data_IF_994341418748
#
_entry.id   IF_994341418748
#
_cell.length_a   1.000
_cell.length_b   1.000
_cell.length_c   1.000
_cell.angle_alpha   90.00
_cell.angle_beta   90.00
_cell.angle_gamma   90.00
#
_symmetry.space_group_name_H-M   'P 1'
#
loop_
_entity.id
_entity.type
_entity.pdbx_description
1 polymer ?
2 non-polymer ?
3 non-polymer ?
4 non-polymer ?
5 non-polymer ?
6 non-polymer ?
7 water ?
#
# COMPACT_ATOMS: atom_id res chain seq x y z
N UNK A 1 4.54 4.73 20.65
CA UNK A 1 3.23 4.12 20.50
C UNK A 1 2.66 4.37 19.11
N UNK A 2 1.61 3.63 18.75
CA UNK A 2 0.88 3.88 17.52
C UNK A 2 1.28 2.99 16.38
N UNK A 3 0.94 3.46 15.18
CA UNK A 3 1.11 2.66 13.97
C UNK A 3 2.58 2.48 13.65
N UNK A 4 2.95 1.26 13.26
CA UNK A 4 4.32 0.96 12.89
C UNK A 4 4.52 1.01 11.38
N UNK A 5 3.63 0.36 10.64
CA UNK A 5 3.78 0.15 9.21
C UNK A 5 2.47 -0.42 8.68
N UNK A 6 2.42 -0.59 7.35
CA UNK A 6 1.29 -1.29 6.74
C UNK A 6 1.36 -2.77 7.11
N UNK A 7 0.20 -3.36 7.39
CA UNK A 7 0.17 -4.70 7.93
C UNK A 7 -0.20 -5.74 6.89
N UNK A 8 -1.33 -5.54 6.23
CA UNK A 8 -1.74 -6.41 5.13
C UNK A 8 -2.80 -5.69 4.32
N UNK A 9 -3.05 -6.21 3.13
CA UNK A 9 -4.09 -5.71 2.23
C UNK A 9 -4.93 -6.89 1.77
N UNK A 10 -6.24 -6.75 1.84
CA UNK A 10 -7.17 -7.79 1.42
C UNK A 10 -7.73 -7.43 0.05
N UNK A 11 -7.44 -8.26 -0.96
CA UNK A 11 -7.82 -8.00 -2.33
C UNK A 11 -8.88 -8.98 -2.80
N UNK A 12 -9.73 -8.50 -3.71
CA UNK A 12 -10.71 -9.36 -4.38
C UNK A 12 -10.09 -9.88 -5.67
N UNK A 13 -10.13 -11.20 -5.85
CA UNK A 13 -9.64 -11.83 -7.07
C UNK A 13 -10.74 -12.72 -7.63
N UNK A 14 -10.77 -12.82 -8.97
CA UNK A 14 -11.79 -13.60 -9.66
C UNK A 14 -11.33 -15.00 -10.02
N UNK A 15 -10.02 -15.23 -10.10
CA UNK A 15 -9.45 -16.56 -10.35
C UNK A 15 -8.38 -16.77 -9.30
N UNK A 16 -8.69 -17.59 -8.29
CA UNK A 16 -7.78 -17.78 -7.16
C UNK A 16 -6.51 -18.49 -7.59
N UNK A 17 -6.64 -19.52 -8.44
CA UNK A 17 -5.46 -20.26 -8.90
C UNK A 17 -4.50 -19.33 -9.64
N UNK A 18 -5.03 -18.47 -10.51
CA UNK A 18 -4.16 -17.59 -11.28
C UNK A 18 -3.59 -16.47 -10.42
N UNK A 19 -4.39 -15.95 -9.47
CA UNK A 19 -3.90 -14.89 -8.59
C UNK A 19 -2.79 -15.38 -7.68
N UNK A 20 -2.96 -16.58 -7.11
CA UNK A 20 -1.91 -17.15 -6.27
C UNK A 20 -0.66 -17.42 -7.09
N UNK A 21 -0.83 -17.91 -8.33
CA UNK A 21 0.32 -18.10 -9.21
C UNK A 21 1.07 -16.79 -9.44
N UNK A 22 0.32 -15.70 -9.61
CA UNK A 22 0.93 -14.42 -9.92
C UNK A 22 1.72 -13.88 -8.73
N UNK A 23 1.10 -13.88 -7.54
CA UNK A 23 1.78 -13.31 -6.38
C UNK A 23 2.91 -14.18 -5.86
N UNK A 24 2.91 -15.47 -6.21
CA UNK A 24 4.01 -16.36 -5.88
C UNK A 24 5.13 -16.34 -6.92
N UNK A 25 4.77 -16.38 -8.20
CA UNK A 25 5.79 -16.47 -9.24
C UNK A 25 6.38 -15.11 -9.59
N UNK A 26 5.56 -14.07 -9.65
CA UNK A 26 6.05 -12.77 -10.10
C UNK A 26 6.70 -12.01 -8.96
N UNK A 27 6.01 -11.85 -7.84
CA UNK A 27 6.50 -11.08 -6.72
C UNK A 27 7.30 -11.92 -5.72
N UNK A 28 7.21 -13.25 -5.79
CA UNK A 28 8.02 -14.09 -4.96
C UNK A 28 7.46 -14.35 -3.57
N UNK A 29 6.17 -14.13 -3.37
CA UNK A 29 5.57 -14.39 -2.07
C UNK A 29 5.33 -15.88 -1.86
N UNK A 30 5.06 -16.24 -0.62
CA UNK A 30 4.76 -17.60 -0.23
C UNK A 30 3.37 -17.66 0.39
N UNK A 31 2.57 -18.62 -0.05
CA UNK A 31 1.29 -18.88 0.60
C UNK A 31 1.52 -19.47 1.98
N UNK A 32 0.94 -18.82 3.00
CA UNK A 32 1.15 -19.22 4.39
C UNK A 32 -0.03 -19.97 4.98
N UNK A 33 -1.26 -19.76 4.49
CA UNK A 33 -2.42 -20.46 5.01
C UNK A 33 -3.61 -20.19 4.09
N UNK A 34 -4.61 -21.07 4.20
CA UNK A 34 -5.89 -20.89 3.52
C UNK A 34 -6.99 -21.27 4.50
N UNK A 35 -7.94 -20.35 4.72
CA UNK A 35 -8.97 -20.58 5.71
C UNK A 35 -10.12 -21.39 5.11
N UNK A 36 -11.12 -21.67 5.94
CA UNK A 36 -12.24 -22.51 5.51
C UNK A 36 -13.06 -21.87 4.39
N UNK A 37 -12.97 -20.56 4.22
CA UNK A 37 -13.74 -19.85 3.20
C UNK A 37 -12.99 -19.71 1.88
N UNK A 38 -11.83 -20.34 1.74
CA UNK A 38 -11.07 -20.25 0.52
C UNK A 38 -10.13 -19.07 0.42
N UNK A 39 -10.15 -18.18 1.40
CA UNK A 39 -9.23 -17.04 1.40
C UNK A 39 -7.80 -17.53 1.54
N UNK A 40 -6.90 -16.92 0.77
CA UNK A 40 -5.49 -17.31 0.73
C UNK A 40 -4.65 -16.16 1.27
N UNK A 41 -3.70 -16.50 2.12
CA UNK A 41 -2.85 -15.53 2.81
C UNK A 41 -1.41 -15.73 2.39
N UNK A 42 -0.71 -14.65 2.08
CA UNK A 42 0.65 -14.73 1.57
C UNK A 42 1.53 -13.70 2.28
N UNK A 43 2.83 -13.98 2.30
CA UNK A 43 3.80 -13.09 2.92
C UNK A 43 5.04 -13.01 2.04
N UNK A 44 5.80 -11.93 2.22
CA UNK A 44 7.07 -11.76 1.53
C UNK A 44 8.20 -12.35 2.37
N UNK A 45 9.36 -12.52 1.74
CA UNK A 45 10.46 -13.22 2.42
C UNK A 45 11.06 -12.38 3.54
N UNK A 46 11.10 -11.06 3.40
CA UNK A 46 11.69 -10.19 4.41
C UNK A 46 10.66 -9.65 5.40
N UNK A 47 9.48 -10.28 5.47
CA UNK A 47 8.51 -10.02 6.52
C UNK A 47 8.58 -11.13 7.55
N UNK A 48 8.22 -10.81 8.79
CA UNK A 48 8.24 -11.79 9.86
C UNK A 48 6.86 -12.17 10.39
N UNK A 49 5.83 -11.38 10.10
CA UNK A 49 4.49 -11.77 10.47
C UNK A 49 3.91 -12.76 9.45
N UNK A 50 2.75 -13.32 9.78
CA UNK A 50 2.26 -14.47 9.03
C UNK A 50 1.89 -14.11 7.59
N UNK A 51 1.25 -12.96 7.39
CA UNK A 51 0.79 -12.64 6.04
C UNK A 51 0.68 -11.13 5.88
N UNK A 52 0.89 -10.68 4.64
CA UNK A 52 0.69 -9.29 4.27
C UNK A 52 -0.27 -9.12 3.11
N UNK A 53 -0.78 -10.22 2.54
CA UNK A 53 -1.71 -10.18 1.41
C UNK A 53 -2.79 -11.22 1.64
N UNK A 54 -4.05 -10.79 1.54
CA UNK A 54 -5.20 -11.69 1.58
C UNK A 54 -5.87 -11.68 0.22
N UNK A 55 -6.06 -12.85 -0.36
CA UNK A 55 -6.79 -13.00 -1.61
C UNK A 55 -8.12 -13.68 -1.32
N UNK A 56 -9.21 -12.98 -1.63
CA UNK A 56 -10.54 -13.48 -1.34
C UNK A 56 -11.29 -13.71 -2.64
N UNK A 57 -11.96 -14.86 -2.80
CA UNK A 57 -12.74 -15.10 -4.02
C UNK A 57 -13.86 -14.09 -4.15
N UNK A 58 -14.03 -13.57 -5.38
CA UNK A 58 -15.02 -12.52 -5.61
C UNK A 58 -15.43 -12.54 -7.08
N UNK A 59 -16.50 -11.82 -7.37
CA UNK A 59 -16.97 -11.63 -8.74
C UNK A 59 -16.25 -10.49 -9.45
N UNK A 60 -15.36 -9.79 -8.75
CA UNK A 60 -14.74 -8.58 -9.28
C UNK A 60 -13.38 -8.39 -8.62
N UNK A 61 -12.64 -7.40 -9.11
CA UNK A 61 -11.39 -7.01 -8.47
C UNK A 61 -11.71 -6.00 -7.37
N UNK A 62 -10.70 -5.33 -6.86
CA UNK A 62 -10.87 -4.32 -5.83
C UNK A 62 -10.25 -4.74 -4.51
N UNK A 63 -10.40 -3.87 -3.53
CA UNK A 63 -9.84 -4.07 -2.20
C UNK A 63 -10.96 -4.23 -1.18
N UNK A 64 -10.83 -5.25 -0.33
CA UNK A 64 -11.76 -5.40 0.80
C UNK A 64 -11.45 -4.39 1.89
N UNK A 65 -10.28 -4.49 2.50
CA UNK A 65 -9.87 -3.55 3.54
C UNK A 65 -8.36 -3.42 3.50
N UNK A 66 -7.85 -2.52 4.34
CA UNK A 66 -6.42 -2.25 4.46
C UNK A 66 -6.07 -2.21 5.93
N UNK A 67 -4.98 -2.88 6.31
CA UNK A 67 -4.64 -3.05 7.71
C UNK A 67 -3.24 -2.51 8.00
N UNK A 68 -3.11 -1.88 9.16
CA UNK A 68 -1.84 -1.36 9.65
C UNK A 68 -1.58 -1.90 11.05
N UNK A 69 -0.32 -2.23 11.32
CA UNK A 69 0.06 -2.78 12.61
C UNK A 69 0.47 -1.66 13.56
N UNK A 70 0.04 -1.77 14.81
CA UNK A 70 0.39 -0.82 15.86
C UNK A 70 1.39 -1.50 16.80
N UNK A 71 2.03 -0.69 17.63
CA UNK A 71 3.13 -1.19 18.45
C UNK A 71 2.63 -2.14 19.54
N UNK A 72 1.58 -1.76 20.26
CA UNK A 72 1.11 -2.54 21.39
C UNK A 72 -0.41 -2.61 21.38
N UNK A 73 -0.95 -3.57 22.12
CA UNK A 73 -2.38 -3.79 22.16
C UNK A 73 -3.13 -2.58 22.72
N UNK A 74 -2.54 -1.92 23.72
CA UNK A 74 -3.20 -0.76 24.32
C UNK A 74 -3.30 0.42 23.36
N UNK A 75 -2.53 0.42 22.27
CA UNK A 75 -2.63 1.51 21.30
C UNK A 75 -4.01 1.55 20.65
N UNK A 76 -4.67 0.39 20.53
CA UNK A 76 -5.96 0.34 19.87
C UNK A 76 -7.01 1.12 20.64
N UNK A 77 -7.03 0.99 21.97
CA UNK A 77 -7.97 1.75 22.77
C UNK A 77 -7.71 3.25 22.66
N UNK A 78 -6.45 3.65 22.76
CA UNK A 78 -6.11 5.07 22.68
C UNK A 78 -6.43 5.64 21.31
N UNK A 79 -6.05 4.93 20.24
CA UNK A 79 -6.39 5.38 18.90
C UNK A 79 -7.90 5.35 18.67
N UNK A 80 -8.60 4.39 19.27
CA UNK A 80 -10.05 4.33 19.11
C UNK A 80 -10.71 5.58 19.67
N UNK A 81 -10.24 6.06 20.83
CA UNK A 81 -10.82 7.27 21.41
C UNK A 81 -10.49 8.49 20.58
N UNK A 82 -9.28 8.57 20.03
CA UNK A 82 -8.93 9.68 19.16
C UNK A 82 -9.78 9.68 17.89
N UNK A 83 -9.97 8.50 17.29
CA UNK A 83 -10.75 8.41 16.06
C UNK A 83 -12.20 8.79 16.31
N UNK A 84 -12.77 8.28 17.41
CA UNK A 84 -14.19 8.52 17.68
C UNK A 84 -14.45 9.94 18.14
N UNK A 85 -13.45 10.60 18.74
CA UNK A 85 -13.59 12.02 19.05
C UNK A 85 -13.61 12.84 17.77
N UNK A 86 -12.83 12.45 16.77
CA UNK A 86 -12.83 13.11 15.47
C UNK A 86 -14.18 13.02 14.76
N UNK A 87 -14.98 12.00 15.07
CA UNK A 87 -16.28 11.83 14.46
C UNK A 87 -16.46 10.53 13.69
N UNK A 88 -15.47 9.64 13.65
CA UNK A 88 -15.56 8.38 12.92
C UNK A 88 -15.91 7.28 13.92
N UNK A 89 -16.96 6.52 13.61
CA UNK A 89 -17.35 5.39 14.45
C UNK A 89 -16.42 4.20 14.20
N UNK A 90 -16.04 3.54 15.28
CA UNK A 90 -15.17 2.37 15.21
C UNK A 90 -15.88 1.16 15.82
N UNK A 91 -15.34 -0.01 15.50
CA UNK A 91 -15.75 -1.26 16.13
C UNK A 91 -14.50 -2.10 16.35
N UNK A 92 -14.62 -3.09 17.22
CA UNK A 92 -13.49 -3.92 17.62
C UNK A 92 -13.83 -5.38 17.34
N UNK A 93 -13.32 -5.91 16.24
CA UNK A 93 -13.34 -7.34 16.00
C UNK A 93 -12.27 -8.00 16.86
N UNK A 94 -12.65 -9.05 17.59
CA UNK A 94 -11.75 -9.62 18.58
C UNK A 94 -10.84 -10.65 17.93
N UNK A 95 -10.10 -11.41 18.76
CA UNK A 95 -9.11 -12.34 18.26
C UNK A 95 -9.74 -13.41 17.38
N UNK A 96 -9.03 -13.79 16.33
CA UNK A 96 -9.49 -14.87 15.46
C UNK A 96 -10.50 -14.47 14.40
N UNK A 97 -10.90 -13.20 14.35
CA UNK A 97 -11.76 -12.75 13.24
C UNK A 97 -11.10 -13.07 11.90
N UNK A 98 -9.79 -12.81 11.79
CA UNK A 98 -8.94 -13.35 10.75
C UNK A 98 -8.01 -14.40 11.37
N UNK A 99 -7.68 -15.47 10.64
CA UNK A 99 -6.79 -16.48 11.21
C UNK A 99 -5.41 -15.92 11.52
N UNK A 100 -4.85 -16.38 12.64
CA UNK A 100 -3.52 -15.96 13.08
C UNK A 100 -3.43 -14.45 13.28
N UNK A 101 -4.54 -13.82 13.63
CA UNK A 101 -4.59 -12.37 13.77
C UNK A 101 -5.32 -12.02 15.06
N UNK A 102 -4.73 -11.11 15.84
CA UNK A 102 -5.34 -10.64 17.06
C UNK A 102 -6.56 -9.76 16.77
N UNK A 103 -7.03 -9.11 17.82
CA UNK A 103 -8.18 -8.22 17.69
C UNK A 103 -7.83 -7.04 16.79
N UNK A 104 -8.86 -6.50 16.13
CA UNK A 104 -8.67 -5.46 15.12
C UNK A 104 -9.66 -4.33 15.33
N UNK A 105 -9.15 -3.10 15.38
CA UNK A 105 -9.97 -1.91 15.39
C UNK A 105 -10.39 -1.59 13.97
N UNK A 106 -11.70 -1.52 13.72
CA UNK A 106 -12.23 -1.38 12.38
C UNK A 106 -13.00 -0.07 12.24
N UNK A 107 -12.76 0.64 11.14
CA UNK A 107 -13.41 1.91 10.87
C UNK A 107 -13.26 2.23 9.40
N UNK A 108 -13.99 3.25 8.96
CA UNK A 108 -13.94 3.70 7.57
C UNK A 108 -13.26 5.06 7.50
N UNK A 109 -12.33 5.20 6.55
CA UNK A 109 -11.76 6.49 6.25
C UNK A 109 -12.83 7.40 5.65
N UNK A 110 -12.63 8.72 5.68
CA UNK A 110 -13.56 9.62 4.99
C UNK A 110 -13.78 9.27 3.53
N UNK A 111 -12.77 8.71 2.87
CA UNK A 111 -12.92 8.28 1.48
C UNK A 111 -13.81 7.06 1.32
N UNK A 112 -14.18 6.40 2.42
CA UNK A 112 -15.05 5.25 2.38
C UNK A 112 -14.35 3.91 2.50
N UNK A 113 -13.03 3.89 2.42
CA UNK A 113 -12.28 2.64 2.54
C UNK A 113 -12.32 2.13 3.97
N UNK A 114 -12.34 0.81 4.12
CA UNK A 114 -12.29 0.19 5.43
C UNK A 114 -10.83 0.02 5.84
N UNK A 115 -10.47 0.56 7.00
CA UNK A 115 -9.13 0.42 7.55
C UNK A 115 -9.20 -0.32 8.87
N UNK A 116 -8.24 -1.21 9.09
CA UNK A 116 -8.14 -1.97 10.33
C UNK A 116 -6.79 -1.74 10.97
N UNK A 117 -6.78 -1.72 12.31
CA UNK A 117 -5.57 -1.63 13.10
C UNK A 117 -5.48 -2.85 14.00
N UNK A 118 -4.34 -3.53 13.97
CA UNK A 118 -4.11 -4.67 14.83
C UNK A 118 -2.75 -4.53 15.49
N UNK A 119 -2.61 -5.13 16.68
CA UNK A 119 -1.34 -5.16 17.38
C UNK A 119 -0.66 -6.52 17.36
N UNK A 120 -1.43 -7.60 17.12
CA UNK A 120 -0.92 -8.96 17.25
C UNK A 120 -1.22 -9.73 15.97
N UNK A 121 -0.19 -10.36 15.41
CA UNK A 121 -0.31 -11.31 14.32
C UNK A 121 0.74 -12.38 14.53
N UNK A 122 0.42 -13.61 14.14
CA UNK A 122 1.31 -14.74 14.40
C UNK A 122 2.69 -14.51 13.80
N UNK A 123 3.71 -14.68 14.62
CA UNK A 123 5.09 -14.50 14.18
C UNK A 123 5.57 -15.79 13.51
N UNK A 124 6.15 -15.65 12.32
CA UNK A 124 6.78 -16.77 11.64
C UNK A 124 8.25 -16.51 11.32
N UNK A 125 8.68 -15.25 11.25
CA UNK A 125 10.05 -14.93 10.97
C UNK A 125 10.31 -14.76 9.48
N UNK A 126 11.40 -14.05 9.17
CA UNK A 126 11.80 -13.86 7.79
C UNK A 126 12.42 -15.14 7.23
N UNK A 127 12.59 -15.17 5.91
CA UNK A 127 13.15 -16.33 5.24
C UNK A 127 14.66 -16.43 5.38
N UNK A 128 15.30 -15.50 6.10
CA UNK A 128 16.73 -15.57 6.37
C UNK A 128 17.04 -15.71 7.85
N UNK A 129 16.03 -15.79 8.71
CA UNK A 129 16.27 -15.96 10.13
C UNK A 129 16.82 -14.70 10.81
N UNK A 130 17.14 -14.87 12.09
CA UNK A 130 17.65 -13.78 12.92
C UNK A 130 18.89 -14.17 13.71
N UNK A 131 19.53 -15.28 13.38
CA UNK A 131 20.81 -15.67 13.99
C UNK A 131 21.82 -15.83 12.86
N UNK A 132 22.78 -14.92 12.79
CA UNK A 132 23.78 -14.87 11.73
C UNK A 132 23.13 -14.95 10.34
N UNK A 133 22.15 -14.09 10.05
CA UNK A 133 21.34 -14.28 8.84
C UNK A 133 22.08 -13.82 7.59
N UNK A 134 21.74 -14.49 6.47
CA UNK A 134 22.21 -14.05 5.17
C UNK A 134 21.49 -12.77 4.77
N UNK A 135 22.11 -11.97 3.88
CA UNK A 135 21.43 -10.76 3.41
C UNK A 135 20.20 -11.06 2.57
N UNK A 136 20.18 -12.20 1.87
CA UNK A 136 19.05 -12.62 1.07
C UNK A 136 18.95 -14.14 1.14
N UNK A 137 17.76 -14.70 0.94
CA UNK A 137 17.60 -16.15 1.05
C UNK A 137 17.82 -16.87 -0.27
N UNK A 138 18.40 -18.07 -0.16
CA UNK A 138 18.54 -18.93 -1.32
C UNK A 138 17.17 -19.42 -1.78
N UNK A 139 17.03 -19.57 -3.09
CA UNK A 139 15.78 -20.03 -3.64
C UNK A 139 14.69 -18.99 -3.67
N UNK A 140 15.05 -17.71 -3.78
CA UNK A 140 14.06 -16.67 -4.01
C UNK A 140 13.41 -16.86 -5.37
N UNK A 141 12.13 -16.51 -5.45
CA UNK A 141 11.34 -16.67 -6.67
C UNK A 141 10.99 -15.31 -7.25
N UNK A 142 11.03 -15.21 -8.58
CA UNK A 142 10.56 -14.02 -9.25
C UNK A 142 11.34 -12.78 -8.85
N UNK A 143 10.62 -11.71 -8.56
CA UNK A 143 11.22 -10.44 -8.17
C UNK A 143 11.79 -10.45 -6.76
N UNK A 144 11.38 -11.39 -5.92
CA UNK A 144 11.92 -11.47 -4.58
C UNK A 144 11.62 -10.24 -3.75
N UNK A 145 10.36 -9.84 -3.72
CA UNK A 145 9.96 -8.63 -3.01
C UNK A 145 10.24 -8.76 -1.52
N UNK A 146 10.78 -7.70 -0.94
CA UNK A 146 11.14 -7.72 0.49
C UNK A 146 9.89 -7.73 1.36
N UNK A 147 9.00 -6.76 1.17
CA UNK A 147 7.86 -6.60 2.03
C UNK A 147 6.81 -5.74 1.33
N UNK A 148 5.56 -5.89 1.79
CA UNK A 148 4.52 -4.93 1.42
C UNK A 148 4.90 -3.56 1.96
N UNK A 149 5.11 -2.61 1.04
CA UNK A 149 5.69 -1.32 1.39
C UNK A 149 4.64 -0.26 1.69
N UNK A 150 3.65 -0.09 0.82
CA UNK A 150 2.64 0.94 1.00
C UNK A 150 1.44 0.61 0.13
N UNK A 151 0.43 1.48 0.18
CA UNK A 151 -0.77 1.33 -0.63
C UNK A 151 -1.27 2.71 -1.02
N UNK A 152 -1.63 2.85 -2.30
CA UNK A 152 -2.19 4.09 -2.83
C UNK A 152 -3.68 3.88 -3.07
N UNK A 153 -4.51 4.66 -2.37
CA UNK A 153 -5.96 4.58 -2.49
C UNK A 153 -6.47 5.70 -3.40
N UNK A 154 -7.35 5.35 -4.32
CA UNK A 154 -8.11 6.35 -5.06
C UNK A 154 -9.23 6.85 -4.16
N UNK A 155 -9.34 8.17 -4.04
CA UNK A 155 -10.28 8.79 -3.12
C UNK A 155 -11.22 9.71 -3.88
N UNK A 156 -12.51 9.59 -3.59
CA UNK A 156 -13.53 10.38 -4.28
C UNK A 156 -13.26 11.87 -4.11
N UNK A 157 -13.26 12.59 -5.24
CA UNK A 157 -12.91 14.00 -5.24
C UNK A 157 -13.79 14.72 -6.25
N UNK A 158 -14.44 15.79 -5.79
CA UNK A 158 -15.33 16.60 -6.65
C UNK A 158 -15.27 18.03 -6.14
N UNK A 159 -14.28 18.79 -6.58
CA UNK A 159 -14.10 20.15 -6.02
C UNK A 159 -15.27 21.07 -6.25
N UNK A 160 -15.95 20.98 -7.40
CA UNK A 160 -17.10 21.85 -7.64
C UNK A 160 -18.27 21.50 -6.73
N UNK A 161 -18.33 20.25 -6.26
CA UNK A 161 -19.32 19.84 -5.28
C UNK A 161 -18.81 19.95 -3.85
N UNK A 162 -17.60 20.45 -3.65
CA UNK A 162 -17.04 20.57 -2.31
C UNK A 162 -16.56 19.27 -1.70
N UNK A 163 -16.25 18.27 -2.51
CA UNK A 163 -15.84 16.95 -2.03
C UNK A 163 -14.38 16.76 -2.36
N UNK A 164 -13.57 16.48 -1.33
CA UNK A 164 -12.16 16.14 -1.51
C UNK A 164 -11.79 15.20 -0.35
N UNK A 165 -11.98 13.90 -0.58
CA UNK A 165 -11.65 12.91 0.43
C UNK A 165 -10.15 12.66 0.55
N UNK A 166 -9.36 13.11 -0.43
CA UNK A 166 -7.91 13.09 -0.25
C UNK A 166 -7.51 14.04 0.86
N UNK A 167 -8.10 15.24 0.88
CA UNK A 167 -7.82 16.19 1.95
C UNK A 167 -8.37 15.71 3.28
N UNK A 168 -9.55 15.07 3.27
CA UNK A 168 -10.15 14.59 4.51
C UNK A 168 -9.42 13.36 5.04
N UNK A 169 -8.97 12.47 4.15
CA UNK A 169 -8.14 11.35 4.58
C UNK A 169 -6.81 11.85 5.12
N UNK A 170 -6.20 12.83 4.47
CA UNK A 170 -4.92 13.36 4.92
C UNK A 170 -5.03 13.98 6.30
N UNK A 171 -6.08 14.77 6.53
CA UNK A 171 -6.29 15.34 7.86
C UNK A 171 -6.63 14.27 8.89
N UNK A 172 -7.28 13.19 8.47
CA UNK A 172 -7.68 12.15 9.42
C UNK A 172 -6.48 11.37 9.91
N UNK A 173 -5.67 10.83 8.99
CA UNK A 173 -4.53 10.02 9.38
C UNK A 173 -3.45 10.83 10.09
N UNK A 174 -3.43 12.15 9.90
CA UNK A 174 -2.47 12.98 10.60
C UNK A 174 -2.93 13.29 12.02
N UNK A 175 -4.18 13.74 12.16
CA UNK A 175 -4.67 14.17 13.47
C UNK A 175 -5.03 13.00 14.38
N UNK A 176 -5.46 11.86 13.81
CA UNK A 176 -5.87 10.72 14.61
C UNK A 176 -4.81 9.63 14.72
N UNK A 177 -4.14 9.29 13.61
CA UNK A 177 -3.15 8.24 13.61
C UNK A 177 -1.72 8.76 13.66
N UNK A 178 -1.54 10.08 13.70
CA UNK A 178 -0.22 10.73 13.80
C UNK A 178 0.71 10.34 12.65
N UNK A 179 0.16 10.14 11.45
CA UNK A 179 0.98 10.16 10.27
C UNK A 179 1.49 11.59 10.04
N UNK A 180 2.59 11.71 9.29
CA UNK A 180 3.06 13.03 8.90
C UNK A 180 3.21 13.09 7.39
N UNK A 181 2.83 14.24 6.82
CA UNK A 181 2.79 14.42 5.38
C UNK A 181 4.21 14.64 4.84
N UNK A 182 4.61 13.83 3.86
CA UNK A 182 5.92 13.95 3.24
C UNK A 182 5.88 14.71 1.92
N UNK A 183 4.96 14.39 1.02
CA UNK A 183 4.84 15.09 -0.24
C UNK A 183 3.38 15.26 -0.59
N UNK A 184 3.11 16.21 -1.48
CA UNK A 184 1.74 16.50 -1.91
C UNK A 184 1.75 17.03 -3.33
N UNK A 185 0.70 16.71 -4.06
CA UNK A 185 0.44 17.27 -5.39
C UNK A 185 -0.66 18.32 -5.24
N UNK A 186 -0.36 19.55 -5.61
CA UNK A 186 -1.29 20.66 -5.50
C UNK A 186 -1.78 21.06 -6.88
N UNK A 187 -3.10 20.97 -7.08
CA UNK A 187 -3.73 21.38 -8.33
C UNK A 187 -4.71 22.51 -8.03
N UNK A 188 -5.55 22.86 -9.00
CA UNK A 188 -6.49 23.93 -8.84
C UNK A 188 -5.82 25.27 -8.96
N UNK A 189 -6.56 26.35 -8.66
CA UNK A 189 -5.99 27.70 -8.77
C UNK A 189 -4.82 27.93 -7.81
N UNK A 190 -3.62 28.08 -8.38
CA UNK A 190 -2.45 28.34 -7.57
C UNK A 190 -2.06 27.21 -6.65
N UNK A 191 -2.47 25.99 -6.95
CA UNK A 191 -2.15 24.86 -6.10
C UNK A 191 -2.90 24.89 -4.77
N UNK A 192 -4.16 25.30 -4.79
CA UNK A 192 -4.97 25.41 -3.58
C UNK A 192 -5.77 24.15 -3.29
N UNK A 193 -5.59 23.08 -4.06
CA UNK A 193 -6.36 21.85 -3.90
C UNK A 193 -5.39 20.68 -3.83
N UNK A 194 -5.47 19.91 -2.74
CA UNK A 194 -4.68 18.70 -2.58
C UNK A 194 -5.32 17.60 -3.41
N UNK A 195 -4.60 17.14 -4.44
CA UNK A 195 -5.10 16.04 -5.25
C UNK A 195 -4.37 14.73 -4.99
N UNK A 196 -3.19 14.78 -4.38
CA UNK A 196 -2.43 13.57 -4.07
C UNK A 196 -1.53 13.87 -2.88
N UNK A 197 -1.58 13.01 -1.87
CA UNK A 197 -0.78 13.16 -0.66
C UNK A 197 -0.06 11.85 -0.34
N UNK A 198 1.11 11.98 0.27
CA UNK A 198 1.93 10.84 0.67
C UNK A 198 2.31 11.04 2.13
N UNK A 199 1.93 10.07 2.97
CA UNK A 199 2.11 10.19 4.41
C UNK A 199 2.83 8.97 4.96
N UNK A 200 3.49 9.16 6.09
CA UNK A 200 4.39 8.13 6.62
C UNK A 200 4.27 8.03 8.13
N UNK A 201 4.51 6.82 8.62
CA UNK A 201 4.83 6.54 10.02
C UNK A 201 6.27 6.11 10.21
N UNK A 202 6.79 5.33 9.26
CA UNK A 202 8.21 5.02 9.21
C UNK A 202 8.98 6.25 8.74
N UNK A 203 10.30 6.12 8.64
CA UNK A 203 11.14 7.16 8.06
C UNK A 203 11.41 6.90 6.58
N UNK A 204 10.43 6.33 5.90
CA UNK A 204 10.39 6.19 4.44
C UNK A 204 9.40 7.17 3.86
N UNK A 205 9.52 7.51 2.57
CA UNK A 205 8.70 8.59 2.02
C UNK A 205 7.20 8.41 2.18
N UNK A 206 6.70 7.17 2.22
CA UNK A 206 5.27 7.01 2.42
C UNK A 206 4.95 5.56 2.78
N UNK A 207 4.03 5.40 3.75
CA UNK A 207 3.40 4.13 4.06
C UNK A 207 1.96 4.07 3.59
N UNK A 208 1.30 5.22 3.40
CA UNK A 208 -0.02 5.32 2.81
C UNK A 208 -0.02 6.53 1.90
N UNK A 209 -0.93 6.52 0.92
CA UNK A 209 -1.03 7.62 -0.02
C UNK A 209 -2.44 7.66 -0.59
N UNK A 210 -2.91 8.88 -0.89
CA UNK A 210 -4.24 9.09 -1.42
C UNK A 210 -4.14 9.89 -2.71
N UNK A 211 -4.88 9.47 -3.74
CA UNK A 211 -4.95 10.17 -5.01
C UNK A 211 -6.42 10.37 -5.36
N UNK A 212 -6.75 11.54 -5.90
CA UNK A 212 -8.13 11.85 -6.19
C UNK A 212 -8.64 11.11 -7.42
N UNK A 213 -9.94 10.82 -7.40
CA UNK A 213 -10.59 10.15 -8.49
C UNK A 213 -12.08 10.38 -8.47
N UNK A 214 -12.77 9.98 -9.55
CA UNK A 214 -14.23 10.12 -9.56
C UNK A 214 -14.91 9.29 -8.49
N UNK A 215 -14.39 8.09 -8.20
CA UNK A 215 -14.89 7.24 -7.14
C UNK A 215 -13.72 6.84 -6.25
N UNK A 216 -14.04 6.15 -5.16
CA UNK A 216 -13.02 5.63 -4.26
C UNK A 216 -12.71 4.18 -4.62
N UNK A 217 -11.42 3.87 -4.71
CA UNK A 217 -11.00 2.52 -5.04
C UNK A 217 -9.55 2.28 -4.67
N UNK A 218 -9.01 1.20 -5.23
CA UNK A 218 -7.62 0.81 -5.00
C UNK A 218 -6.81 1.15 -6.23
N UNK A 219 -5.78 1.99 -6.06
CA UNK A 219 -4.88 2.25 -7.17
C UNK A 219 -3.84 1.15 -7.29
N UNK A 220 -3.11 0.86 -6.21
CA UNK A 220 -2.16 -0.24 -6.21
C UNK A 220 -1.67 -0.50 -4.79
N UNK A 221 -1.19 -1.71 -4.57
CA UNK A 221 -0.36 -2.05 -3.41
C UNK A 221 1.06 -2.27 -3.92
N UNK A 222 2.04 -1.84 -3.12
CA UNK A 222 3.43 -1.83 -3.56
C UNK A 222 4.28 -2.76 -2.71
N UNK A 223 5.36 -3.25 -3.32
CA UNK A 223 6.29 -4.16 -2.67
C UNK A 223 7.71 -3.61 -2.85
N UNK A 224 8.51 -3.70 -1.81
CA UNK A 224 9.81 -3.04 -1.80
C UNK A 224 10.88 -3.87 -2.49
N UNK A 225 11.70 -3.20 -3.29
CA UNK A 225 12.92 -3.78 -3.85
C UNK A 225 14.12 -2.95 -3.43
N UNK A 226 15.30 -3.56 -3.49
CA UNK A 226 16.50 -2.89 -3.00
C UNK A 226 16.96 -1.79 -3.96
N UNK A 227 17.25 -2.15 -5.21
CA UNK A 227 18.00 -1.28 -6.11
C UNK A 227 17.33 -1.20 -7.48
N UNK A 228 17.86 -0.29 -8.30
CA UNK A 228 17.43 -0.15 -9.68
C UNK A 228 17.67 -1.44 -10.47
N UNK A 229 18.74 -2.17 -10.13
CA UNK A 229 19.03 -3.43 -10.82
C UNK A 229 17.94 -4.47 -10.55
N UNK A 230 17.39 -4.48 -9.35
CA UNK A 230 16.31 -5.41 -9.03
C UNK A 230 15.05 -5.08 -9.81
N UNK A 231 14.85 -3.80 -10.15
CA UNK A 231 13.74 -3.42 -11.00
C UNK A 231 13.92 -4.00 -12.40
N UNK A 232 15.15 -4.03 -12.90
CA UNK A 232 15.43 -4.69 -14.17
C UNK A 232 15.12 -6.18 -14.08
N UNK A 233 15.59 -6.82 -13.01
CA UNK A 233 15.33 -8.24 -12.82
C UNK A 233 13.82 -8.51 -12.68
N UNK A 234 13.13 -7.65 -11.93
CA UNK A 234 11.69 -7.80 -11.79
C UNK A 234 10.98 -7.64 -13.13
N UNK A 235 11.46 -6.71 -13.96
CA UNK A 235 10.84 -6.53 -15.27
C UNK A 235 11.07 -7.74 -16.16
N UNK A 236 12.25 -8.38 -16.05
CA UNK A 236 12.49 -9.60 -16.79
C UNK A 236 11.55 -10.72 -16.36
N UNK A 237 11.28 -10.80 -15.05
CA UNK A 237 10.38 -11.82 -14.53
C UNK A 237 8.97 -11.63 -15.09
N UNK A 238 8.50 -10.38 -15.13
CA UNK A 238 7.15 -10.13 -15.65
C UNK A 238 7.04 -10.52 -17.12
N UNK A 239 8.13 -10.36 -17.88
CA UNK A 239 8.14 -10.77 -19.27
C UNK A 239 8.09 -12.29 -19.40
N UNK A 240 8.79 -13.00 -18.51
CA UNK A 240 8.79 -14.45 -18.57
C UNK A 240 7.43 -15.04 -18.20
N UNK A 241 6.63 -14.30 -17.44
CA UNK A 241 5.29 -14.74 -17.05
C UNK A 241 4.21 -14.04 -17.85
N UNK A 242 4.57 -13.29 -18.89
CA UNK A 242 3.65 -12.47 -19.67
C UNK A 242 2.71 -11.69 -18.77
N UNK A 243 3.30 -11.03 -17.77
CA UNK A 243 2.54 -10.11 -16.93
C UNK A 243 2.23 -8.85 -17.72
N UNK A 244 0.99 -8.39 -17.61
CA UNK A 244 0.57 -7.17 -18.30
C UNK A 244 1.12 -5.98 -17.52
N UNK A 245 2.09 -5.29 -18.10
CA UNK A 245 2.77 -4.18 -17.45
C UNK A 245 2.01 -2.89 -17.73
N UNK A 246 1.67 -2.17 -16.66
CA UNK A 246 1.04 -0.87 -16.81
C UNK A 246 2.07 0.19 -17.19
N UNK A 247 3.15 0.31 -16.41
CA UNK A 247 4.19 1.29 -16.65
C UNK A 247 5.55 0.58 -16.59
N UNK A 248 6.33 0.73 -17.66
CA UNK A 248 7.66 0.14 -17.74
C UNK A 248 8.59 0.79 -16.71
N UNK A 249 9.76 0.18 -16.44
CA UNK A 249 10.66 0.76 -15.44
C UNK A 249 10.96 2.23 -15.66
N UNK A 250 10.76 3.03 -14.62
CA UNK A 250 11.07 4.46 -14.60
C UNK A 250 11.18 4.89 -13.14
N UNK A 251 11.31 6.20 -12.92
CA UNK A 251 11.43 6.77 -11.59
C UNK A 251 10.24 7.68 -11.30
N UNK A 252 9.75 7.64 -10.06
CA UNK A 252 8.77 8.61 -9.60
C UNK A 252 9.46 9.92 -9.24
N UNK A 253 8.84 11.04 -9.62
CA UNK A 253 9.28 12.32 -9.11
C UNK A 253 9.07 12.42 -7.61
N UNK A 254 7.88 12.01 -7.16
CA UNK A 254 7.60 11.94 -5.73
C UNK A 254 8.30 10.72 -5.14
N UNK A 255 8.88 10.89 -3.95
CA UNK A 255 9.60 9.85 -3.20
C UNK A 255 10.94 9.48 -3.83
N UNK A 256 11.17 9.91 -5.07
CA UNK A 256 12.35 9.55 -5.88
C UNK A 256 12.47 8.06 -6.15
N UNK A 257 11.43 7.29 -5.86
CA UNK A 257 11.53 5.84 -5.96
C UNK A 257 11.39 5.33 -7.38
N UNK A 258 12.25 4.38 -7.73
CA UNK A 258 12.16 3.69 -9.01
C UNK A 258 11.09 2.61 -8.95
N UNK A 259 10.38 2.41 -10.07
CA UNK A 259 9.10 1.73 -9.99
C UNK A 259 8.78 0.96 -11.27
N UNK A 260 7.85 0.02 -11.12
CA UNK A 260 7.16 -0.64 -12.23
C UNK A 260 5.70 -0.82 -11.82
N UNK A 261 4.79 -0.47 -12.71
CA UNK A 261 3.37 -0.73 -12.51
C UNK A 261 2.96 -1.94 -13.34
N UNK A 262 2.25 -2.87 -12.73
CA UNK A 262 1.81 -4.07 -13.43
C UNK A 262 0.55 -4.59 -12.76
N UNK A 263 -0.16 -5.46 -13.46
CA UNK A 263 -1.46 -5.95 -13.04
C UNK A 263 -1.40 -7.44 -12.66
N UNK A 264 -2.24 -7.80 -11.69
CA UNK A 264 -2.47 -9.20 -11.34
C UNK A 264 -3.56 -9.77 -12.23
N UNK A 265 -3.77 -11.11 -12.25
CA UNK A 265 -4.72 -11.69 -13.21
C UNK A 265 -6.17 -11.34 -12.93
N UNK A 266 -6.43 -10.38 -12.05
CA UNK A 266 -7.78 -9.87 -11.83
C UNK A 266 -7.93 -8.40 -12.16
N UNK A 267 -6.85 -7.69 -12.48
CA UNK A 267 -6.90 -6.27 -12.78
C UNK A 267 -6.33 -5.38 -11.71
N UNK A 268 -6.08 -5.89 -10.52
CA UNK A 268 -5.49 -5.08 -9.46
C UNK A 268 -4.06 -4.70 -9.83
N UNK A 269 -3.74 -3.43 -9.66
CA UNK A 269 -2.40 -2.95 -10.00
C UNK A 269 -1.44 -3.21 -8.85
N UNK A 270 -0.24 -3.69 -9.19
CA UNK A 270 0.84 -3.86 -8.23
C UNK A 270 2.01 -2.97 -8.61
N UNK A 271 2.89 -2.72 -7.64
CA UNK A 271 4.08 -1.92 -7.87
C UNK A 271 5.28 -2.56 -7.19
N UNK A 272 6.39 -2.65 -7.92
CA UNK A 272 7.68 -2.99 -7.35
C UNK A 272 8.45 -1.69 -7.14
N UNK A 273 8.54 -1.26 -5.88
CA UNK A 273 9.12 0.01 -5.50
C UNK A 273 10.54 -0.20 -5.02
N UNK A 274 11.49 0.53 -5.59
CA UNK A 274 12.90 0.33 -5.31
C UNK A 274 13.50 1.56 -4.63
N UNK A 275 14.30 1.31 -3.61
CA UNK A 275 15.08 2.36 -2.98
C UNK A 275 14.39 2.99 -1.79
N UNK A 276 15.20 3.49 -0.86
CA UNK A 276 14.66 4.31 0.23
C UNK A 276 14.13 5.63 -0.29
N UNK A 277 14.80 6.22 -1.28
CA UNK A 277 14.42 7.52 -1.76
C UNK A 277 15.03 8.64 -0.93
N UNK A 278 14.55 8.77 0.29
CA UNK A 278 15.15 9.69 1.26
C UNK A 278 14.64 9.31 2.65
N UNK A 279 15.29 9.88 3.66
CA UNK A 279 14.89 9.65 5.05
C UNK A 279 13.80 10.65 5.40
N UNK A 280 12.55 10.18 5.43
CA UNK A 280 11.44 11.03 5.81
C UNK A 280 11.54 11.42 7.29
N UNK A 281 11.37 12.71 7.57
CA UNK A 281 11.52 13.23 8.92
C UNK A 281 10.41 14.25 9.19
N UNK A 282 9.99 14.32 10.44
CA UNK A 282 8.88 15.20 10.81
C UNK A 282 9.27 16.68 10.76
N UNK A 283 10.56 16.99 10.77
CA UNK A 283 11.03 18.34 10.56
C UNK A 283 11.40 18.63 9.11
N UNK A 284 11.29 17.63 8.23
CA UNK A 284 11.56 17.85 6.82
C UNK A 284 10.40 18.62 6.20
N UNK A 285 10.67 19.63 5.37
CA UNK A 285 9.59 20.34 4.70
C UNK A 285 8.84 19.43 3.74
N UNK A 286 7.53 19.66 3.64
CA UNK A 286 6.70 18.87 2.73
C UNK A 286 7.06 19.22 1.30
N UNK A 287 7.45 18.22 0.52
CA UNK A 287 7.73 18.43 -0.90
C UNK A 287 6.44 18.71 -1.64
N UNK A 288 6.36 19.86 -2.28
CA UNK A 288 5.17 20.28 -3.01
C UNK A 288 5.40 20.12 -4.51
N UNK A 289 4.47 19.43 -5.18
CA UNK A 289 4.49 19.28 -6.62
C UNK A 289 3.32 20.05 -7.22
N UNK A 290 3.60 20.91 -8.18
CA UNK A 290 2.60 21.80 -8.76
C UNK A 290 1.94 21.15 -9.97
N UNK A 291 0.78 21.72 -10.35
CA UNK A 291 -0.03 21.11 -11.39
C UNK A 291 0.63 21.17 -12.76
N UNK A 292 1.45 22.19 -13.01
CA UNK A 292 2.14 22.30 -14.30
C UNK A 292 3.16 21.18 -14.48
N UNK A 293 3.67 20.62 -13.39
CA UNK A 293 4.60 19.49 -13.44
C UNK A 293 3.95 18.23 -12.88
N UNK A 294 2.66 18.06 -13.14
CA UNK A 294 1.94 16.90 -12.64
C UNK A 294 2.48 15.59 -13.22
N UNK A 295 2.93 15.62 -14.48
CA UNK A 295 3.45 14.41 -15.09
C UNK A 295 4.79 14.00 -14.54
N UNK A 296 5.64 14.98 -14.21
CA UNK A 296 6.96 14.65 -13.69
C UNK A 296 6.89 14.15 -12.25
N UNK A 297 5.85 14.54 -11.50
CA UNK A 297 5.71 14.06 -10.13
C UNK A 297 5.43 12.57 -10.08
N UNK A 298 4.72 12.04 -11.07
CA UNK A 298 4.33 10.63 -11.11
C UNK A 298 5.37 9.84 -11.88
N UNK A 299 5.58 10.20 -13.15
CA UNK A 299 6.55 9.56 -14.02
C UNK A 299 7.62 10.60 -14.36
N UNK A 300 8.71 10.58 -13.61
CA UNK A 300 9.69 11.66 -13.68
C UNK A 300 10.43 11.68 -15.01
N UNK A 301 10.76 10.50 -15.56
CA UNK A 301 11.65 10.45 -16.71
C UNK A 301 11.00 11.07 -17.95
N UNK A 302 9.69 10.88 -18.13
CA UNK A 302 9.02 11.37 -19.33
C UNK A 302 8.33 12.71 -19.13
N UNK A 303 7.98 13.07 -17.89
CA UNK A 303 7.11 14.22 -17.69
C UNK A 303 5.74 14.04 -18.30
N UNK A 304 5.33 12.79 -18.53
CA UNK A 304 4.12 12.44 -19.26
C UNK A 304 3.24 11.61 -18.33
N UNK A 305 2.13 12.19 -17.89
CA UNK A 305 1.18 11.50 -17.01
C UNK A 305 0.42 10.48 -17.83
N UNK A 306 0.69 9.20 -17.58
CA UNK A 306 0.03 8.13 -18.32
C UNK A 306 -1.48 8.22 -18.11
N UNK A 307 -2.28 8.11 -19.18
CA UNK A 307 -3.74 8.03 -18.99
C UNK A 307 -4.15 6.85 -18.12
N UNK A 308 -3.37 5.76 -18.15
CA UNK A 308 -3.68 4.59 -17.34
C UNK A 308 -3.57 4.87 -15.84
N UNK A 309 -2.66 5.75 -15.45
CA UNK A 309 -2.48 6.04 -14.03
C UNK A 309 -3.74 6.64 -13.41
N UNK A 310 -4.38 7.57 -14.11
CA UNK A 310 -5.52 8.30 -13.59
C UNK A 310 -6.86 7.77 -14.10
N UNK A 311 -6.86 6.68 -14.87
CA UNK A 311 -8.10 6.14 -15.42
C UNK A 311 -8.36 4.67 -15.06
N UNK A 312 -7.34 3.91 -14.68
CA UNK A 312 -7.49 2.48 -14.43
C UNK A 312 -7.24 2.20 -12.96
N UNK A 313 -8.27 1.72 -12.27
CA UNK A 313 -8.13 1.24 -10.89
C UNK A 313 -9.31 0.33 -10.59
N UNK A 314 -9.23 -0.34 -9.44
CA UNK A 314 -10.22 -1.34 -9.07
C UNK A 314 -10.85 -1.06 -7.71
X LIG B 1 3.34 3.32 -4.99
X LIG C 1 4.29 8.08 -6.69
X LIG C 1 3.41 7.02 -6.85
X LIG C 1 3.63 5.83 -6.16
X LIG C 1 2.75 4.77 -6.32
X LIG C 1 4.73 5.72 -5.32
X LIG C 1 4.97 4.53 -4.62
X LIG C 1 5.61 6.78 -5.17
X LIG C 1 5.39 7.96 -5.85
X LIG C 1 4.05 9.38 -7.44
X LIG D 1 -14.06 19.52 1.91
X LIG D 1 -14.04 18.93 3.17
X LIG D 1 -12.70 19.34 1.24
X LIG D 1 -12.06 20.58 1.12
X LIG D 1 -11.93 21.04 -0.19
X LIG D 1 -10.49 20.90 -0.67
X LIG D 1 -10.35 21.47 -1.95
X LIG E 1 -13.55 -10.14 7.43
X LIG E 1 -12.91 -10.45 8.64
X LIG E 1 -12.49 -9.77 6.38
X LIG E 1 -13.12 -9.47 5.17
X LIG F 1 7.10 2.65 3.25
#
# INVERSE_FOLDING_TARGET
>A
MGVLRIGHASLKVMDMDAAVRHYENVLGMKTTMKDKAGNVYLKCWDEWDKYSVILTPSDQAGMNHLAYKVEKEADLEALQQKIEAWGVKTTMLDEGTLPSTGRMLQFKLPSGHEMRLYASKEFVGTDVGNINPDPWPDGLKGAGAHWLDHCLLVCEMNPEAGINTVADNTRFVTECLDFFLTEQVLVGPGGSIQATTFLARTTTPHDIAFVGGPTSGLHHIAFFLDSWHDVLKAADVMAKNKVRIDVAPTRHGITRGETIYFFDPSGNRNETFAGLGYLAQRDRPVTTWTEDQLGSAIFYHTGYLEPSFTDVYT
>B hetero
1 FE FE
>C hetero
1 MCT C1 C2 C3 O3 C4 O4 C5 C6 C
>D hetero
1 PEG C1 O1 C2 O2 C3 C4 O4
>E hetero
1 EDO C1 O1 C2 O2
>F hetero
1 CA CA
#
